data_IF_818753983172
#
_entry.id   IF_818753983172
#
_cell.length_a   1.000
_cell.length_b   1.000
_cell.length_c   1.000
_cell.angle_alpha   90.00
_cell.angle_beta   90.00
_cell.angle_gamma   90.00
#
_symmetry.space_group_name_H-M   'P 1'
#
loop_
_entity.id
_entity.type
_entity.pdbx_description
1 polymer ?
#
# COMPACT_ATOMS: atom_id res chain seq x y z
N UNK A 1 -16.07 16.69 11.11
CA UNK A 1 -15.95 16.67 9.54
C UNK A 1 -14.50 15.92 9.55
N UNK A 2 -14.08 14.45 8.96
CA UNK A 2 -12.85 14.21 8.34
C UNK A 2 -12.83 14.70 7.25
N UNK A 3 -12.21 15.44 7.11
CA UNK A 3 -11.42 15.83 5.48
C UNK A 3 -10.09 14.58 5.48
N UNK A 4 -10.67 13.74 4.90
CA UNK A 4 -9.44 12.87 4.00
C UNK A 4 -8.69 13.71 3.39
N UNK A 5 -7.09 14.09 4.32
CA UNK A 5 -6.22 14.21 3.00
C UNK A 5 -5.26 13.06 2.43
N UNK A 6 -5.21 13.28 0.83
CA UNK A 6 -4.39 12.65 0.11
C UNK A 6 -3.37 13.12 -0.15
N UNK A 7 -2.04 12.64 -0.12
CA UNK A 7 -0.93 12.92 -0.50
C UNK A 7 -0.21 12.80 -2.02
N UNK A 8 0.04 14.20 -2.65
CA UNK A 8 0.24 13.70 -4.09
C UNK A 8 1.25 13.32 -4.13
N UNK A 9 0.93 12.29 -5.01
CA UNK A 9 2.51 11.63 -5.36
C UNK A 9 3.76 11.97 -6.01
N UNK A 10 3.51 13.34 -6.62
CA UNK A 10 4.75 13.85 -7.00
C UNK A 10 5.55 14.93 -6.00
N UNK A 11 4.85 15.78 -5.46
CA UNK A 11 5.25 16.57 -4.25
C UNK A 11 4.86 16.19 -3.17
N UNK A 12 4.66 15.62 -3.07
CA UNK A 12 3.87 14.91 -1.19
C UNK A 12 3.24 15.71 -0.43
N UNK A 13 2.97 17.15 -0.96
CA UNK A 13 1.67 17.76 -0.39
C UNK A 13 0.14 17.18 -0.15
N UNK A 14 -0.12 17.71 1.19
CA UNK A 14 -1.28 17.04 1.18
C UNK A 14 -2.04 17.75 0.91
N UNK A 15 -3.02 17.56 0.33
CA UNK A 15 -4.10 18.08 -0.45
C UNK A 15 -5.40 17.45 -0.09
N UNK A 16 -6.87 17.87 -0.23
CA UNK A 16 -8.07 17.67 0.45
C UNK A 16 -8.68 16.60 -0.77
N UNK A 17 -9.12 15.23 -0.17
CA UNK A 17 -9.65 14.14 -1.02
C UNK A 17 -10.23 14.24 -2.13
N UNK A 18 -11.31 15.72 -2.18
CA UNK A 18 -12.06 16.21 -3.08
C UNK A 18 -11.42 16.79 -4.15
N UNK A 19 -10.75 17.26 -4.33
CA UNK A 19 -9.80 17.91 -4.87
C UNK A 19 -9.20 17.50 -6.22
N UNK A 20 -9.67 17.87 -7.22
CA UNK A 20 -9.19 16.78 -8.48
C UNK A 20 -7.58 17.09 -8.63
N UNK A 21 -7.08 18.31 -8.65
CA UNK A 21 -5.80 18.38 -8.77
C UNK A 21 -4.67 19.04 -7.54
N UNK A 22 -3.55 18.95 -7.37
CA UNK A 22 -3.25 18.90 -6.48
C UNK A 22 -2.75 20.76 -6.57
N UNK A 23 -2.78 21.12 -5.34
CA UNK A 23 -3.21 22.78 -5.20
C UNK A 23 -1.77 23.30 -5.20
N UNK A 24 -0.84 22.64 -5.40
CA UNK A 24 0.83 23.01 -5.27
C UNK A 24 1.29 22.84 -6.61
N UNK A 25 1.87 21.17 -7.44
CA UNK A 25 1.68 21.25 -8.70
C UNK A 25 1.29 20.76 -9.76
N UNK A 26 -0.44 21.76 -9.65
CA UNK A 26 -1.59 20.88 -10.67
C UNK A 26 -1.24 19.50 -11.30
N UNK A 27 -0.88 18.37 -10.75
CA UNK A 27 -1.18 17.21 -11.25
C UNK A 27 -2.39 16.50 -10.52
N UNK A 28 -2.67 16.08 -11.38
CA UNK A 28 -4.22 15.17 -10.95
C UNK A 28 -3.53 14.38 -9.58
N UNK A 29 -4.79 14.44 -8.95
CA UNK A 29 -5.06 13.63 -7.35
C UNK A 29 -5.78 12.17 -7.72
N UNK A 30 -4.75 10.97 -7.65
CA UNK A 30 -5.07 9.66 -7.10
C UNK A 30 -6.38 9.75 -6.57
N UNK A 31 -7.43 10.26 -6.43
CA UNK A 31 -8.72 10.17 -5.97
C UNK A 31 -9.05 8.16 -5.63
N UNK A 32 -8.57 7.49 -6.40
CA UNK A 32 -9.07 6.01 -5.90
C UNK A 32 -7.64 5.32 -5.95
N UNK A 33 -7.17 5.50 -4.91
CA UNK A 33 -5.86 4.75 -4.61
C UNK A 33 -7.56 3.20 -3.93
N UNK A 34 -7.30 2.16 -4.51
CA UNK A 34 -8.25 0.95 -3.71
C UNK A 34 -6.85 0.61 -3.25
N UNK A 35 -6.70 0.80 -1.86
CA UNK A 35 -6.44 0.07 -0.95
C UNK A 35 -7.78 -0.48 -0.18
N UNK A 36 -7.50 -1.70 -1.32
CA UNK A 36 -8.36 -2.55 -0.72
C UNK A 36 -7.62 -3.72 0.39
N UNK A 37 -8.05 -3.84 1.02
CA UNK A 37 -7.28 -4.50 2.58
C UNK A 37 -8.02 -6.07 2.34
N UNK A 38 -8.59 -6.28 1.14
CA UNK A 38 -8.72 -7.78 0.53
C UNK A 38 -7.67 -7.95 -0.30
N UNK A 39 -6.80 -7.23 -0.78
CA UNK A 39 -5.34 -7.85 -1.54
C UNK A 39 -4.55 -7.89 -1.00
N UNK A 40 -4.13 -7.32 0.19
CA UNK A 40 -3.12 -7.56 1.41
C UNK A 40 -3.53 -8.67 2.28
N UNK A 41 -5.05 -9.01 2.36
CA UNK A 41 -5.17 -10.11 2.87
C UNK A 41 -4.67 -11.79 2.26
N UNK A 42 -5.29 -11.68 1.16
CA UNK A 42 -4.79 -12.60 0.05
C UNK A 42 -3.31 -13.27 0.20
N UNK A 43 -2.74 -12.13 -0.44
CA UNK A 43 -1.09 -12.12 -0.15
C UNK A 43 -0.90 -12.50 0.73
N UNK A 44 -0.88 -12.20 1.86
CA UNK A 44 -0.40 -12.89 2.88
C UNK A 44 -0.56 -13.75 3.35
N UNK A 45 -1.73 -14.41 3.23
CA UNK A 45 -1.96 -16.08 3.32
C UNK A 45 -1.68 -17.07 2.15
N UNK A 46 -1.35 -16.25 0.72
CA UNK A 46 -0.52 -17.22 -0.22
C UNK A 46 1.09 -16.84 -0.15
N UNK A 47 1.32 -16.15 0.89
CA UNK A 47 2.71 -16.26 1.33
C UNK A 47 3.42 -17.33 2.61
N UNK A 48 2.32 -17.43 3.07
CA UNK A 48 2.32 -18.50 4.55
C UNK A 48 3.54 -20.08 3.80
N UNK A 49 2.86 -20.13 2.47
CA UNK A 49 3.59 -21.69 1.96
C UNK A 49 5.18 -21.21 2.25
N UNK A 50 5.87 -20.24 1.45
CA UNK A 50 6.75 -19.56 1.41
C UNK A 50 8.05 -19.95 2.79
N UNK A 51 7.28 -19.60 3.70
CA UNK A 51 7.41 -19.03 5.27
C UNK A 51 7.64 -20.47 5.75
N UNK A 52 6.56 -21.34 5.79
CA UNK A 52 6.80 -22.51 6.20
C UNK A 52 8.25 -23.56 5.28
N UNK A 53 8.17 -23.11 3.81
CA UNK A 53 9.39 -23.68 3.15
C UNK A 53 10.86 -23.25 3.98
N UNK A 54 10.47 -22.57 3.97
CA UNK A 54 11.91 -21.91 4.15
C UNK A 54 12.39 -22.15 5.96
N UNK A 55 11.36 -21.96 6.47
CA UNK A 55 11.56 -22.57 7.93
C UNK A 55 12.05 -23.74 7.85
N UNK A 56 11.80 -24.82 7.14
CA UNK A 56 12.27 -26.27 6.80
C UNK A 56 13.48 -26.60 6.33
N UNK A 57 13.64 -25.39 5.57
CA UNK A 57 15.21 -25.46 4.84
C UNK A 57 15.89 -25.14 5.95
N UNK A 58 15.71 -23.72 7.13
CA UNK A 58 17.04 -23.85 7.86
C UNK A 58 17.02 -24.97 8.80
N UNK A 59 16.29 -25.52 9.28
CA UNK A 59 16.20 -27.15 10.12
C UNK A 59 16.90 -28.04 9.32
N UNK A 60 17.03 -28.01 8.00
CA UNK A 60 17.48 -29.30 7.38
C UNK A 60 18.62 -29.12 7.06
N UNK A 61 18.82 -27.85 6.84
CA UNK A 61 20.39 -27.26 6.91
C UNK A 61 20.62 -26.51 8.02
N UNK A 62 21.00 -27.91 9.37
CA UNK A 62 21.43 -27.07 10.55
C UNK A 62 23.31 -27.20 10.33
N UNK A 63 23.61 -25.55 10.02
CA UNK A 63 24.99 -25.92 10.06
C UNK A 63 26.15 -26.14 11.05
#
# INVERSE_FOLDING_TARGET
MSDEQVPCLFCQVKNDSKSVNCSNCGMALAKKHPEGKARTIFFSKAFWPIVIFCLVMMYYLPR
#
